data_IF_057125590930
#
_entry.id   IF_057125590930
#
_cell.length_a   1.000
_cell.length_b   1.000
_cell.length_c   1.000
_cell.angle_alpha   90.00
_cell.angle_beta   90.00
_cell.angle_gamma   90.00
#
_symmetry.space_group_name_H-M   'P 1'
#
loop_
_entity.id
_entity.type
_entity.pdbx_description
1 polymer ?
#
# COMPACT_ATOMS: atom_id res chain seq x y z
N UNK A 1 5.26 1.21 -10.63
CA UNK A 1 4.06 1.04 -11.30
C UNK A 1 2.89 0.79 -10.22
N UNK A 2 1.37 0.92 -10.97
CA UNK A 2 0.33 0.74 -9.72
C UNK A 2 -0.33 -0.46 -10.54
N UNK A 3 -0.35 -1.15 -9.74
CA UNK A 3 -1.14 -2.41 -10.27
C UNK A 3 -2.61 -2.09 -10.43
N UNK A 4 -3.16 -1.82 -9.27
CA UNK A 4 -4.77 -1.06 -9.69
C UNK A 4 -4.38 -0.42 -8.82
N UNK A 5 -6.28 0.74 -9.41
CA UNK A 5 -5.71 2.13 -9.12
C UNK A 5 -7.88 2.43 -9.05
N UNK A 6 -7.86 3.49 -8.03
CA UNK A 6 -9.34 4.05 -8.39
C UNK A 6 -9.47 5.00 -7.74
N UNK A 7 -11.21 5.60 -7.38
CA UNK A 7 -11.11 6.12 -6.35
C UNK A 7 -11.69 5.59 -4.87
N UNK A 8 -12.18 5.69 -4.25
CA UNK A 8 -12.84 5.39 -2.80
C UNK A 8 -14.38 4.50 -3.28
N UNK A 9 -15.17 5.71 -4.39
CA UNK A 9 -16.08 5.13 -4.29
C UNK A 9 -16.18 3.63 -5.04
N UNK A 10 -15.71 3.88 -5.72
CA UNK A 10 -15.24 2.50 -6.43
C UNK A 10 -15.22 1.46 -6.06
N UNK A 11 -13.93 1.86 -5.45
CA UNK A 11 -13.25 0.41 -4.41
C UNK A 11 -14.27 0.15 -3.86
N UNK A 12 -15.12 0.61 -2.93
CA UNK A 12 -16.27 0.09 -2.25
C UNK A 12 -17.03 -0.63 -2.40
N UNK A 13 -17.20 -0.28 -3.73
CA UNK A 13 -18.69 -0.49 -4.24
C UNK A 13 -17.99 -1.97 -5.03
N UNK A 14 -16.73 -2.02 -5.31
CA UNK A 14 -16.20 -3.54 -5.79
C UNK A 14 -15.76 -4.60 -4.55
N UNK A 15 -15.92 -3.46 -3.41
CA UNK A 15 -15.85 -5.00 -2.28
C UNK A 15 -17.20 -5.17 -1.90
N UNK A 16 -18.08 -4.33 -2.03
CA UNK A 16 -19.51 -4.86 -1.67
C UNK A 16 -20.16 -6.00 -2.50
N UNK A 17 -19.52 -5.97 -3.37
CA UNK A 17 -19.79 -7.14 -4.70
C UNK A 17 -19.09 -7.68 -4.36
N UNK A 18 -18.09 -7.95 -3.74
CA UNK A 18 -17.40 -9.07 -3.70
C UNK A 18 -16.09 -9.26 -4.59
N UNK A 19 -15.61 -8.73 -5.81
CA UNK A 19 -15.19 -8.96 -6.76
C UNK A 19 -13.75 -7.93 -6.99
N UNK A 20 -13.39 -6.77 -6.13
CA UNK A 20 -12.14 -6.20 -5.77
C UNK A 20 -10.64 -7.72 -6.08
N UNK A 21 -11.21 -8.60 -5.33
CA UNK A 21 -9.80 -9.31 -4.94
C UNK A 21 -9.45 -9.89 -6.87
N UNK A 22 -10.60 -10.34 -6.97
CA UNK A 22 -10.75 -10.83 -8.82
C UNK A 22 -10.30 -9.62 -9.44
N UNK A 23 -10.54 -8.55 -9.68
CA UNK A 23 -10.03 -7.17 -10.16
C UNK A 23 -8.49 -6.95 -10.16
N UNK A 24 -8.29 -6.87 -9.09
CA UNK A 24 -6.56 -6.82 -8.49
C UNK A 24 -5.93 -7.80 -8.87
N UNK A 25 -6.36 -9.31 -8.62
CA UNK A 25 -6.02 -10.52 -9.64
C UNK A 25 -5.00 -10.20 -10.77
N UNK A 26 -6.57 -9.90 -11.64
CA UNK A 26 -6.29 -10.11 -12.88
C UNK A 26 -5.53 -8.69 -13.64
N UNK A 27 -5.41 -7.54 -12.90
CA UNK A 27 -4.43 -6.32 -13.21
C UNK A 27 -2.66 -6.88 -12.84
N UNK A 28 -3.01 -7.40 -11.31
CA UNK A 28 -1.45 -8.13 -11.57
C UNK A 28 -1.03 -8.94 -12.40
N UNK A 29 -1.92 -10.25 -12.63
CA UNK A 29 -1.42 -11.33 -13.57
C UNK A 29 -1.44 -10.47 -14.93
N UNK A 30 -1.75 -9.49 -15.30
CA UNK A 30 -1.52 -8.89 -16.60
C UNK A 30 -0.30 -7.76 -16.40
N UNK A 31 0.19 -7.40 -15.39
CA UNK A 31 1.55 -6.44 -15.19
C UNK A 31 2.88 -7.06 -14.63
N UNK A 32 2.64 -8.24 -14.15
CA UNK A 32 3.76 -9.27 -13.46
C UNK A 32 3.74 -10.37 -13.43
N UNK A 33 2.30 -11.28 -13.83
CA UNK A 33 2.95 -12.66 -13.93
C UNK A 33 2.02 -13.22 -12.77
N UNK A 34 2.23 -14.92 -13.08
CA UNK A 34 0.78 -15.74 -11.57
C UNK A 34 1.03 -14.95 -10.15
N UNK A 35 -0.05 -15.35 -9.55
CA UNK A 35 0.15 -14.70 -8.33
C UNK A 35 -0.52 -16.61 -7.60
N UNK A 36 0.62 -16.22 -6.13
CA UNK A 36 0.24 -17.28 -5.47
C UNK A 36 -1.37 -17.28 -4.88
N UNK A 37 -1.90 -18.49 -4.58
CA UNK A 37 -3.56 -18.53 -3.85
C UNK A 37 -3.14 -17.85 -2.88
N UNK A 38 -2.27 -17.92 -1.90
CA UNK A 38 -2.09 -17.37 -0.54
C UNK A 38 -1.87 -15.73 -1.01
N UNK A 39 -1.44 -15.33 -1.95
CA UNK A 39 -1.70 -14.09 -1.66
C UNK A 39 -3.07 -13.52 -2.37
N UNK A 40 -3.60 -13.72 -3.35
CA UNK A 40 -4.78 -14.07 -3.36
C UNK A 40 -5.97 -14.19 -2.37
N UNK A 41 -5.48 -14.94 -1.42
CA UNK A 41 -6.32 -15.23 -0.11
C UNK A 41 -6.00 -13.64 0.88
N UNK A 42 -4.83 -13.45 0.66
CA UNK A 42 -4.27 -12.07 1.77
C UNK A 42 -4.91 -11.17 1.11
N UNK A 43 -5.11 -10.77 -0.29
CA UNK A 43 -6.49 -9.89 -0.62
C UNK A 43 -7.45 -9.43 -0.50
N UNK A 44 -8.44 -10.62 -0.83
CA UNK A 44 -9.23 -11.03 -0.06
C UNK A 44 -9.78 -10.32 1.32
N UNK A 45 -8.90 -11.05 2.43
CA UNK A 45 -8.97 -10.76 3.57
C UNK A 45 -8.63 -9.06 3.79
N UNK A 46 -7.46 -8.45 3.46
CA UNK A 46 -7.12 -7.68 3.63
C UNK A 46 -8.02 -6.18 3.16
N UNK A 47 -8.26 -6.46 2.15
CA UNK A 47 -8.75 -5.19 1.00
C UNK A 47 -10.27 -5.26 2.06
N UNK A 48 -10.87 -6.00 2.11
CA UNK A 48 -11.93 -5.85 3.27
C UNK A 48 -12.02 -5.12 4.48
N UNK A 49 -10.96 -5.60 5.04
CA UNK A 49 -10.57 -4.64 6.38
C UNK A 49 -10.18 -3.11 6.08
N UNK A 50 -9.60 -2.66 4.61
CA UNK A 50 -9.14 -1.72 4.25
C UNK A 50 -10.64 -0.89 4.20
N UNK A 51 -11.94 -1.47 3.42
CA UNK A 51 -13.30 -1.10 3.74
C UNK A 51 -13.65 -0.71 4.90
N UNK A 52 -13.69 -1.21 5.84
CA UNK A 52 -14.08 -0.87 7.19
C UNK A 52 -13.69 0.69 7.25
N UNK A 53 -11.93 0.89 7.27
CA UNK A 53 -10.90 1.67 8.05
C UNK A 53 -11.70 3.02 6.87
N UNK A 54 -11.94 2.89 5.48
CA UNK A 54 -12.78 4.01 4.33
C UNK A 54 -14.03 4.01 4.82
N UNK A 55 -14.90 3.50 5.38
CA UNK A 55 -16.27 3.52 5.32
C UNK A 55 -16.42 4.49 6.60
N UNK A 56 -16.10 5.73 5.98
CA UNK A 56 -16.33 7.19 6.80
C UNK A 56 -16.58 8.31 6.39
N UNK A 57 -17.36 8.77 6.37
CA UNK A 57 -17.45 10.45 5.68
C UNK A 57 -16.64 11.57 5.51
N UNK A 58 -15.54 11.13 6.61
CA UNK A 58 -14.26 12.27 6.65
C UNK A 58 -13.25 12.11 5.64
N UNK A 59 -13.38 11.12 5.01
CA UNK A 59 -12.65 10.44 3.58
C UNK A 59 -13.40 10.33 2.55
N UNK A 60 -13.36 11.83 1.81
CA UNK A 60 -13.77 12.07 0.51
C UNK A 60 -13.96 10.58 -0.50
N UNK A 61 -15.25 10.45 -1.24
CA UNK A 61 -15.16 9.52 -2.33
C UNK A 61 -14.45 9.85 -3.40
N UNK A 62 -13.94 10.89 -4.04
CA UNK A 62 -12.86 10.76 -4.88
C UNK A 62 -11.42 10.70 -4.44
N UNK A 63 -11.00 10.32 -2.97
CA UNK A 63 -9.79 10.12 -2.56
C UNK A 63 -9.21 9.14 -3.34
N UNK A 64 -8.02 8.93 -3.99
CA UNK A 64 -7.43 8.00 -4.89
C UNK A 64 -7.28 6.67 -4.12
N UNK A 65 -7.10 5.49 -4.59
CA UNK A 65 -6.74 4.26 -4.42
C UNK A 65 -5.83 3.59 -5.16
N UNK A 66 -5.36 3.49 -4.18
CA UNK A 66 -3.83 2.43 -5.07
C UNK A 66 -3.49 1.22 -4.46
N UNK A 67 -3.13 0.02 -5.10
CA UNK A 67 -3.45 -1.50 -4.89
C UNK A 67 -1.74 -2.27 -5.38
N UNK A 68 -1.23 -2.86 -4.76
CA UNK A 68 0.37 -3.19 -4.77
C UNK A 68 0.60 -2.11 -5.85
N UNK A 69 1.31 -1.29 -5.27
CA UNK A 69 2.26 -0.20 -5.78
C UNK A 69 3.73 -0.59 -5.83
N UNK A 70 4.36 -0.96 -6.92
CA UNK A 70 5.59 -2.00 -6.88
C UNK A 70 6.29 -0.06 -6.93
N UNK A 71 7.53 -0.30 -5.84
CA UNK A 71 8.54 0.97 -5.75
C UNK A 71 9.75 0.58 -7.17
N UNK A 72 9.90 1.68 -7.54
CA UNK A 72 11.03 2.27 -8.80
C UNK A 72 12.13 1.72 -8.37
N UNK A 73 12.31 0.63 -9.04
CA UNK A 73 13.75 0.16 -8.99
C UNK A 73 13.90 -0.75 -7.93
N UNK A 74 12.94 -1.62 -7.25
CA UNK A 74 13.22 -2.41 -6.81
C UNK A 74 11.72 -3.68 -7.08
N UNK A 75 12.09 -4.64 -6.00
CA UNK A 75 10.91 -5.94 -6.07
C UNK A 75 9.66 -5.85 -5.34
N UNK A 76 10.15 -4.63 -4.36
CA UNK A 76 9.10 -4.66 -2.99
C UNK A 76 7.92 -3.85 -3.39
N UNK A 77 6.70 -4.27 -3.16
CA UNK A 77 5.56 -3.36 -3.61
C UNK A 77 4.70 -2.83 -1.93
N UNK A 78 4.16 -1.56 -2.08
CA UNK A 78 3.36 -1.08 -0.96
C UNK A 78 2.01 -1.30 -1.17
N UNK A 79 1.40 -2.15 -0.01
CA UNK A 79 0.43 -3.12 -0.24
C UNK A 79 -0.87 -2.19 -0.43
N UNK A 80 -1.48 -0.93 -0.15
CA UNK A 80 -2.64 0.11 -0.33
C UNK A 80 -1.98 1.53 0.07
N UNK A 81 -2.25 2.40 -0.94
CA UNK A 81 -2.09 4.07 -0.58
C UNK A 81 -2.96 4.86 -0.73
N UNK A 82 -3.55 5.40 -0.19
CA UNK A 82 -5.26 6.43 0.08
C UNK A 82 -3.72 8.17 -0.58
N UNK A 83 -4.79 8.79 -1.51
CA UNK A 83 -3.82 9.99 -1.76
C UNK A 83 -5.82 10.83 -1.96
N UNK A 84 -5.01 12.08 -1.91
CA UNK A 84 -6.28 13.18 -1.69
C UNK A 84 -5.38 14.21 -1.23
N UNK A 85 -6.54 15.55 -1.45
CA UNK A 85 -5.96 16.79 -0.59
C UNK A 85 -6.53 17.18 0.35
N UNK A 86 -5.65 17.71 1.34
CA UNK A 86 -5.85 18.20 2.30
C UNK A 86 -6.98 19.94 2.68
N UNK A 87 -7.01 20.15 3.77
CA UNK A 87 -8.11 21.41 3.87
C UNK A 87 -7.53 22.44 3.07
N UNK A 88 -5.29 22.30 3.01
CA UNK A 88 -5.07 23.66 2.43
C UNK A 88 -4.69 23.35 0.92
N UNK A 89 -5.80 22.57 0.19
CA UNK A 89 -5.30 21.89 -0.77
C UNK A 89 -4.25 21.34 -1.68
N UNK A 90 -3.47 20.85 -0.31
CA UNK A 90 -2.05 20.42 -0.82
C UNK A 90 -1.94 18.78 -1.12
N UNK A 91 -1.49 18.39 -2.18
CA UNK A 91 -1.73 16.80 -1.64
C UNK A 91 -0.96 15.97 -1.03
N UNK A 92 -1.43 14.94 -0.33
CA UNK A 92 -1.07 13.74 0.35
C UNK A 92 -1.09 12.62 0.20
N UNK A 93 -0.15 11.61 0.58
CA UNK A 93 -0.31 10.18 0.04
C UNK A 93 -0.11 9.09 1.53
N UNK A 94 -1.23 8.75 1.92
CA UNK A 94 -0.54 7.90 3.00
C UNK A 94 -0.88 6.33 2.65
N UNK A 95 0.60 6.08 2.89
CA UNK A 95 0.63 4.18 2.82
C UNK A 95 0.32 3.46 3.69
N UNK A 96 -0.19 2.32 3.39
CA UNK A 96 -0.84 1.42 4.49
C UNK A 96 0.20 0.15 3.95
N UNK A 97 1.07 -0.29 5.22
CA UNK A 97 1.24 -1.68 5.06
C UNK A 97 0.40 -2.67 5.83
N UNK A 98 0.02 -3.66 5.38
CA UNK A 98 -1.21 -4.55 5.75
C UNK A 98 -0.67 -5.92 6.61
N UNK A 99 -0.73 -6.70 7.39
CA UNK A 99 -0.28 -8.11 7.97
C UNK A 99 -1.37 -8.32 7.97
N UNK A 100 -1.35 -10.13 8.17
CA UNK A 100 -2.49 -10.95 8.62
C UNK A 100 -1.58 -11.81 9.81
N UNK A 101 -1.14 -10.98 10.80
CA UNK A 101 -1.04 -11.51 11.77
C UNK A 101 -1.86 -11.04 13.31
N UNK A 102 -1.91 -12.34 13.85
CA UNK A 102 -3.22 -12.71 14.74
C UNK A 102 -2.58 -11.62 15.73
N UNK A 103 -0.74 -11.90 16.42
CA UNK A 103 -0.14 -10.84 17.33
C UNK A 103 0.87 -10.97 16.72
N UNK A 104 1.23 -9.72 17.51
CA UNK A 104 3.24 -9.26 17.54
C UNK A 104 3.67 -8.55 18.72
N UNK A 105 4.51 -9.10 18.99
CA UNK A 105 4.97 -8.96 20.69
C UNK A 105 6.28 -7.74 19.91
N UNK A 106 6.41 -6.96 21.30
CA UNK A 106 7.77 -5.85 20.84
C UNK A 106 8.73 -6.97 21.43
N UNK A 107 9.90 -6.82 20.88
CA UNK A 107 11.24 -6.67 20.97
C UNK A 107 12.40 -5.99 21.73
N UNK A 108 12.87 -6.50 23.02
CA UNK A 108 13.17 -5.36 24.31
C UNK A 108 14.60 -5.34 23.08
N UNK A 109 14.85 -3.63 23.32
CA UNK A 109 16.06 -2.78 22.68
C UNK A 109 15.95 -2.59 20.79
N UNK A 110 14.92 -3.44 20.17
CA UNK A 110 14.68 -3.11 18.92
C UNK A 110 13.32 -2.78 18.53
N UNK A 111 13.33 -0.92 18.52
CA UNK A 111 12.43 -0.75 18.13
C UNK A 111 11.26 -0.76 16.62
N UNK A 112 12.37 -1.13 15.84
CA UNK A 112 11.84 -1.67 14.35
C UNK A 112 11.56 -3.00 13.89
N UNK A 113 11.70 -3.70 14.62
CA UNK A 113 11.49 -5.08 14.76
C UNK A 113 10.52 -5.67 15.74
N UNK A 114 9.78 -6.53 15.38
CA UNK A 114 8.28 -7.43 16.03
C UNK A 114 8.14 -8.54 16.04
N UNK A 115 8.02 -9.32 16.89
CA UNK A 115 8.03 -10.55 17.15
C UNK A 115 6.50 -11.62 16.74
N UNK A 116 6.55 -11.99 15.92
CA UNK A 116 5.34 -12.53 15.35
C UNK A 116 5.12 -14.20 14.96
N UNK A 117 4.55 -15.03 14.76
CA UNK A 117 4.36 -15.83 14.19
C UNK A 117 3.83 -16.30 12.60
N UNK A 118 4.73 -16.56 11.76
CA UNK A 118 4.70 -16.76 10.72
C UNK A 118 5.99 -17.89 9.98
N UNK A 119 5.38 -18.75 8.99
CA UNK A 119 6.15 -19.24 8.60
C UNK A 119 6.02 -20.70 9.74
N UNK A 120 4.80 -20.92 10.19
CA UNK A 120 4.99 -22.30 11.19
C UNK A 120 6.29 -22.24 12.48
N UNK A 121 6.16 -21.04 12.64
CA UNK A 121 7.50 -20.80 13.81
C UNK A 121 7.15 -19.05 14.37
N UNK A 122 7.60 -18.84 15.45
CA UNK A 122 7.86 -17.61 15.59
C UNK A 122 9.25 -16.81 15.75
N UNK A 123 8.82 -15.82 14.77
CA UNK A 123 9.97 -14.63 14.10
C UNK A 123 10.20 -13.66 14.47
N UNK A 124 11.23 -13.11 14.44
CA UNK A 124 11.49 -11.47 14.25
C UNK A 124 11.81 -11.12 13.20
N UNK A 125 10.62 -10.39 12.82
CA UNK A 125 10.33 -9.49 11.31
C UNK A 125 10.14 -7.94 11.71
N UNK A 126 10.54 -7.15 10.19
CA UNK A 126 10.42 -5.82 10.61
C UNK A 126 8.81 -5.59 11.19
N UNK A 127 8.62 -4.13 12.23
CA UNK A 127 7.86 -3.47 12.09
C UNK A 127 7.27 -3.40 10.97
N UNK A 128 5.36 -3.14 10.83
CA UNK A 128 4.89 -2.73 9.56
C UNK A 128 4.70 -1.24 9.42
N UNK A 129 4.99 -0.13 10.34
CA UNK A 129 5.14 0.87 10.60
C UNK A 129 6.61 1.16 9.94
N UNK A 130 7.76 0.69 10.36
CA UNK A 130 8.90 1.06 10.15
C UNK A 130 9.00 0.92 8.31
N UNK A 131 8.25 -0.65 7.79
CA UNK A 131 8.44 -0.46 6.98
C UNK A 131 7.34 -0.01 5.62
N UNK A 132 6.36 1.06 6.13
CA UNK A 132 5.75 1.40 5.97
C UNK A 132 6.58 3.11 5.59
N UNK A 133 7.28 3.36 6.72
CA UNK A 133 8.35 4.46 6.70
C UNK A 133 8.87 4.62 5.40
N UNK A 134 9.79 3.27 5.52
CA UNK A 134 11.35 3.30 4.95
C UNK A 134 10.58 3.12 3.01
N UNK A 135 9.69 2.71 2.71
CA UNK A 135 8.88 2.73 1.46
C UNK A 135 7.92 4.57 1.38
N UNK A 136 7.89 5.68 1.89
CA UNK A 136 7.58 6.55 2.05
C UNK A 136 9.37 7.10 1.92
N UNK A 137 9.80 6.96 2.23
CA UNK A 137 11.31 7.42 2.28
C UNK A 137 11.55 7.32 0.56
N UNK A 138 11.52 5.66 0.57
CA UNK A 138 11.92 5.84 -1.70
C UNK A 138 11.25 6.70 -2.09
N UNK A 139 10.20 7.04 -1.81
CA UNK A 139 9.12 7.00 -2.82
C UNK A 139 9.25 9.08 -2.88
N UNK A 140 10.16 9.37 -2.00
CA UNK A 140 10.70 10.90 -1.54
C UNK A 140 11.55 11.23 -2.65
N UNK A 141 12.06 9.85 -1.95
CA UNK A 141 13.90 10.45 -2.67
C UNK A 141 13.34 10.16 -3.93
N UNK A 142 12.69 9.37 -4.77
CA UNK A 142 12.51 8.41 -6.11
C UNK A 142 11.86 10.64 -6.69
N UNK A 143 11.09 10.74 -6.00
CA UNK A 143 10.51 11.93 -6.86
C UNK A 143 11.56 13.10 -6.46
N UNK A 144 12.50 13.29 -5.21
CA UNK A 144 13.34 14.67 -5.63
C UNK A 144 14.06 14.16 -6.91
N UNK A 145 14.87 13.06 -7.10
CA UNK A 145 15.30 12.89 -8.49
C UNK A 145 14.95 13.29 -9.65
N UNK A 146 13.72 13.00 -9.79
CA UNK A 146 12.51 13.34 -10.68
C UNK A 146 12.26 15.23 -11.27
N UNK A 147 12.50 15.59 -10.22
CA UNK A 147 12.02 17.60 -10.31
C UNK A 147 13.40 17.65 -10.83
N UNK A 148 14.73 17.07 -10.29
CA UNK A 148 15.84 17.78 -10.29
C UNK A 148 16.05 17.39 -12.19
N UNK A 149 15.80 16.15 -12.38
CA UNK A 149 15.83 16.15 -13.84
C UNK A 149 14.92 16.61 -15.02
N UNK A 150 13.38 17.09 -14.49
CA UNK A 150 12.69 17.20 -15.01
C UNK A 150 12.53 19.10 -14.76
N UNK A 151 13.03 19.82 -14.02
CA UNK A 151 13.23 21.24 -13.72
C UNK A 151 13.88 21.70 -15.06
N UNK A 152 13.71 22.87 -15.71
CA UNK A 152 14.08 23.71 -16.48
C UNK A 152 15.90 24.01 -15.78
N UNK A 153 16.66 24.42 -17.06
CA UNK A 153 18.48 24.58 -16.38
C UNK A 153 18.01 25.73 -16.45
N UNK A 154 18.65 26.41 -14.71
CA UNK A 154 18.74 27.50 -14.52
C UNK A 154 19.49 28.47 -15.78
N UNK A 155 20.02 27.95 -16.86
CA UNK A 155 20.46 28.65 -18.04
C UNK A 155 19.68 28.99 -19.12
N UNK A 156 18.70 28.19 -19.07
CA UNK A 156 17.28 28.43 -20.07
C UNK A 156 16.65 29.60 -19.42
#
# INVERSE_FOLDING_TARGET
MIIYNSNKNTFMKYVEKGIISNIVYDAFRKKLGEVSISEQLSWRNSLRHMYNVLNTPTIPDDSGIAIEYRLPYTSKRVDFIISGKNTDNSEHAMIVELKQWQEAKTVKGKNSIVKTYVGNAEREVTHPSYQAWSYSKTLQEYNKICLLYTSPSPRD
#
